data_IF_146510524960
#
_entry.id   IF_146510524960
#
_cell.length_a   1.000
_cell.length_b   1.000
_cell.length_c   1.000
_cell.angle_alpha   90.00
_cell.angle_beta   90.00
_cell.angle_gamma   90.00
#
_symmetry.space_group_name_H-M   'P 1'
#
loop_
_entity.id
_entity.type
_entity.pdbx_description
1 polymer ?
#
# COMPACT_ATOMS: atom_id res chain seq x y z
N UNK A 1 -32.32 28.33 53.10
CA UNK A 1 -32.69 27.39 52.64
C UNK A 1 -31.48 26.89 51.50
N UNK A 2 -30.02 27.11 52.30
CA UNK A 2 -28.64 26.94 51.69
C UNK A 2 -28.73 24.83 51.49
N UNK A 3 -29.57 24.47 52.08
CA UNK A 3 -29.23 23.04 52.71
C UNK A 3 -29.97 21.87 51.42
N UNK A 4 -30.69 22.86 50.67
CA UNK A 4 -31.62 21.97 49.29
C UNK A 4 -31.27 22.01 48.16
N UNK A 5 -29.84 23.10 48.11
CA UNK A 5 -28.81 23.25 46.90
C UNK A 5 -27.81 22.41 46.82
N UNK A 6 -26.99 21.77 48.06
CA UNK A 6 -26.18 21.01 47.88
C UNK A 6 -26.40 19.87 47.32
N UNK A 7 -27.55 18.70 47.64
CA UNK A 7 -28.31 17.35 47.37
C UNK A 7 -28.65 17.78 46.11
N UNK A 8 -28.92 18.62 45.17
CA UNK A 8 -29.19 18.74 44.18
C UNK A 8 -28.07 18.99 43.12
N UNK A 9 -26.69 19.45 43.88
CA UNK A 9 -25.57 19.42 42.79
C UNK A 9 -24.49 18.40 42.78
N UNK A 10 -25.07 17.76 44.03
CA UNK A 10 -24.09 16.24 43.83
C UNK A 10 -24.90 15.05 43.52
N UNK A 11 -26.65 15.32 42.93
CA UNK A 11 -27.40 14.19 42.03
C UNK A 11 -26.54 14.30 40.68
N UNK A 12 -26.53 15.83 40.50
CA UNK A 12 -26.46 15.96 38.56
C UNK A 12 -24.89 15.32 38.46
N UNK A 13 -23.93 15.88 39.35
CA UNK A 13 -22.36 15.14 39.27
C UNK A 13 -22.47 13.62 39.42
N UNK A 14 -23.15 13.11 39.69
CA UNK A 14 -23.27 11.65 39.82
C UNK A 14 -23.99 10.88 38.61
N UNK A 15 -24.63 11.63 37.83
CA UNK A 15 -25.13 11.37 36.48
C UNK A 15 -24.10 11.59 35.41
N UNK A 16 -23.94 12.58 35.25
CA UNK A 16 -22.95 12.95 34.45
C UNK A 16 -21.39 12.20 34.61
N UNK A 17 -21.53 11.75 35.51
CA UNK A 17 -20.16 10.34 35.22
C UNK A 17 -20.26 9.21 34.99
N UNK A 18 -21.59 8.84 34.48
CA UNK A 18 -21.98 7.62 34.09
C UNK A 18 -22.36 7.73 32.63
N UNK A 19 -20.98 7.70 31.67
CA UNK A 19 -21.23 7.27 30.76
C UNK A 19 -20.88 5.86 30.51
N UNK A 20 -21.57 4.48 30.40
CA UNK A 20 -20.64 3.52 29.98
C UNK A 20 -19.75 3.49 28.69
N UNK A 21 -18.90 3.41 29.20
CA UNK A 21 -17.58 2.84 28.22
C UNK A 21 -18.44 1.87 27.43
N UNK A 22 -18.64 2.52 25.91
CA UNK A 22 -19.40 1.87 24.87
C UNK A 22 -17.63 0.89 24.22
N UNK A 23 -17.88 -0.23 24.97
CA UNK A 23 -17.00 -1.15 24.49
C UNK A 23 -17.38 -1.34 22.85
N UNK A 24 -16.22 -0.66 22.10
CA UNK A 24 -16.25 -0.82 20.59
C UNK A 24 -15.61 -2.49 20.37
N UNK A 25 -17.26 -3.07 19.93
CA UNK A 25 -17.34 -4.28 19.67
C UNK A 25 -16.12 -4.26 18.11
N UNK A 26 -15.19 -4.03 18.71
CA UNK A 26 -14.21 -4.92 17.60
C UNK A 26 -13.67 -6.23 16.76
N UNK A 27 -14.54 -6.63 15.38
CA UNK A 27 -15.41 -8.11 15.40
C UNK A 27 -13.57 -8.25 14.11
N UNK A 28 -13.34 -9.27 14.63
CA UNK A 28 -12.15 -9.69 13.72
C UNK A 28 -12.36 -10.72 12.75
N UNK A 29 -12.23 -10.36 11.12
CA UNK A 29 -12.66 -10.82 10.11
C UNK A 29 -11.87 -12.19 9.71
N UNK A 30 -12.31 -13.18 8.97
CA UNK A 30 -10.98 -14.41 8.76
C UNK A 30 -11.13 -13.87 6.68
N UNK A 31 -9.74 -14.32 7.12
CA UNK A 31 -9.29 -14.45 5.96
C UNK A 31 -9.17 -15.37 4.64
N UNK A 32 -10.01 -15.56 3.90
CA UNK A 32 -10.34 -16.38 2.74
C UNK A 32 -8.93 -16.81 1.63
N UNK A 33 -8.67 -15.61 1.50
CA UNK A 33 -7.13 -14.93 0.75
C UNK A 33 -6.76 -13.76 1.23
N UNK A 34 -5.41 -13.71 0.81
CA UNK A 34 -4.53 -12.70 1.32
C UNK A 34 -5.59 -10.77 1.13
N UNK A 35 -6.58 -11.37 0.47
CA UNK A 35 -7.67 -9.81 -0.33
C UNK A 35 -8.86 -10.23 -0.07
N UNK A 36 -9.39 -11.40 0.45
CA UNK A 36 -10.97 -11.64 0.51
C UNK A 36 -11.37 -11.95 1.66
N UNK A 37 -11.64 -10.79 2.77
CA UNK A 37 -12.11 -10.98 4.27
C UNK A 37 -13.74 -10.94 4.55
N UNK A 38 -14.18 -12.42 5.01
CA UNK A 38 -15.60 -12.62 5.69
C UNK A 38 -15.27 -11.74 7.19
N UNK A 39 -16.53 -10.97 7.02
CA UNK A 39 -16.45 -10.72 8.40
C UNK A 39 -18.11 -10.73 8.66
N UNK A 40 -18.62 -12.10 8.66
CA UNK A 40 -20.00 -12.56 8.87
C UNK A 40 -21.21 -12.15 8.11
N UNK A 41 -21.74 -10.83 7.84
CA UNK A 41 -22.46 -10.87 7.03
C UNK A 41 -22.04 -9.84 5.84
N UNK A 42 -21.15 -9.46 5.81
CA UNK A 42 -19.86 -8.11 5.08
C UNK A 42 -18.77 -9.20 4.72
N UNK A 43 -18.63 -8.89 3.30
CA UNK A 43 -17.39 -9.47 2.87
C UNK A 43 -16.46 -8.69 2.13
N UNK A 44 -15.00 -8.27 2.35
CA UNK A 44 -14.49 -7.28 1.65
C UNK A 44 -13.25 -7.89 0.78
N UNK A 45 -13.28 -7.28 -0.46
CA UNK A 45 -12.62 -7.86 -1.67
C UNK A 45 -11.85 -6.69 -2.34
N UNK A 46 -10.67 -6.89 -1.87
CA UNK A 46 -9.42 -5.96 -2.30
C UNK A 46 -8.54 -6.59 -3.46
N UNK A 47 -8.88 -7.52 -4.41
CA UNK A 47 -8.72 -8.59 -5.09
C UNK A 47 -8.11 -7.32 -6.39
N UNK A 48 -9.21 -6.40 -7.04
CA UNK A 48 -9.03 -5.30 -7.86
C UNK A 48 -7.58 -4.29 -7.67
N UNK A 49 -7.74 -4.65 -6.34
CA UNK A 49 -6.27 -3.79 -6.03
C UNK A 49 -4.65 -4.62 -5.77
N UNK A 50 -4.58 -5.79 -6.87
CA UNK A 50 -3.96 -6.56 -7.34
C UNK A 50 -2.91 -6.56 -8.12
N UNK A 51 -1.46 -6.85 -8.29
CA UNK A 51 -0.74 -6.96 -9.51
C UNK A 51 -0.44 -8.55 -9.71
N UNK A 52 -0.14 -8.96 -10.71
CA UNK A 52 0.14 -10.08 -10.93
C UNK A 52 1.63 -9.95 -11.84
N UNK A 53 2.50 -8.79 -12.05
CA UNK A 53 3.61 -8.62 -12.42
C UNK A 53 4.49 -8.25 -11.23
N UNK A 54 4.84 -8.89 -9.80
CA UNK A 54 5.23 -8.86 -8.71
C UNK A 54 5.52 -7.32 -8.43
N UNK A 55 5.07 -6.23 -8.65
CA UNK A 55 5.11 -4.58 -8.60
C UNK A 55 4.02 -4.43 -7.71
N UNK A 56 4.30 -2.94 -6.69
CA UNK A 56 3.40 -2.70 -5.89
C UNK A 56 2.77 -1.81 -6.91
N UNK A 57 1.54 -2.43 -6.14
CA UNK A 57 -0.09 -1.56 -6.74
C UNK A 57 -0.13 0.21 -6.54
N UNK A 58 0.42 0.27 -5.27
CA UNK A 58 1.30 1.86 -5.02
C UNK A 58 2.56 1.95 -4.81
N UNK A 59 3.56 2.29 -5.92
CA UNK A 59 4.83 2.87 -5.94
C UNK A 59 4.98 4.16 -5.20
N UNK A 60 5.93 4.05 -4.47
CA UNK A 60 7.26 5.71 -4.61
C UNK A 60 6.21 6.26 -3.78
N UNK A 61 5.72 6.20 -3.02
CA UNK A 61 4.24 7.45 -2.27
C UNK A 61 4.94 8.05 -1.00
N UNK A 62 5.38 9.28 -1.08
CA UNK A 62 6.51 10.03 0.13
C UNK A 62 5.11 10.09 1.38
N UNK A 63 5.78 9.68 2.50
CA UNK A 63 5.30 10.13 3.31
C UNK A 63 5.23 11.52 4.34
N UNK A 64 4.04 11.48 4.88
CA UNK A 64 4.16 13.09 5.39
C UNK A 64 5.18 14.13 5.59
N UNK A 65 5.95 13.89 6.00
CA UNK A 65 7.21 14.53 6.85
C UNK A 65 8.04 14.87 5.06
N UNK A 66 8.10 13.86 4.30
CA UNK A 66 8.83 14.09 3.16
C UNK A 66 10.27 12.92 3.23
N UNK A 67 10.50 12.34 4.40
CA UNK A 67 11.33 11.62 4.86
C UNK A 67 11.67 10.58 4.24
N UNK A 68 10.71 9.88 3.90
CA UNK A 68 10.88 8.45 3.33
C UNK A 68 9.31 8.01 2.17
N UNK A 69 9.63 7.46 1.34
CA UNK A 69 9.05 6.76 0.48
C UNK A 69 8.58 5.24 0.77
N UNK A 70 6.89 4.97 0.34
CA UNK A 70 6.48 3.98 0.67
C UNK A 70 6.15 3.22 -0.50
N UNK A 71 6.08 2.15 -0.49
CA UNK A 71 5.86 1.30 -1.65
C UNK A 71 4.31 0.16 -1.06
N UNK A 72 3.05 -0.11 -1.39
CA UNK A 72 2.44 -0.58 -0.76
C UNK A 72 1.32 -1.75 -1.78
N UNK A 73 1.49 -2.60 -1.94
CA UNK A 73 0.27 -3.75 -2.52
C UNK A 73 -0.43 -4.40 -1.50
N UNK A 74 -1.64 -4.32 -1.69
CA UNK A 74 -3.03 -5.17 -0.43
C UNK A 74 -2.33 -6.21 -0.45
N UNK A 75 -2.47 -6.85 -1.72
CA UNK A 75 -3.00 -8.37 -1.84
C UNK A 75 -1.50 -9.38 -2.85
N UNK A 76 -0.74 -8.94 -3.42
CA UNK A 76 0.47 -9.63 -4.24
C UNK A 76 1.62 -8.88 -3.14
N UNK A 77 2.21 -9.70 -3.01
CA UNK A 77 4.00 -9.71 -2.56
C UNK A 77 4.66 -8.94 -3.87
N UNK A 78 5.34 -8.05 -3.61
CA UNK A 78 6.53 -7.80 -4.04
C UNK A 78 7.72 -7.48 -3.56
N UNK A 79 8.46 -7.16 -4.41
CA UNK A 79 10.21 -7.11 -3.74
C UNK A 79 11.13 -6.26 -4.84
N UNK A 80 11.49 -5.30 -3.54
CA UNK A 80 11.91 -3.64 -4.01
C UNK A 80 13.66 -3.76 -3.40
N UNK A 81 14.59 -3.16 -3.96
CA UNK A 81 15.89 -2.84 -2.76
C UNK A 81 16.23 -4.28 -2.29
N UNK A 82 17.15 -4.04 -1.46
CA UNK A 82 17.89 -4.83 -1.21
C UNK A 82 17.20 -5.65 0.56
N UNK A 83 16.08 -4.62 0.95
CA UNK A 83 15.84 -4.91 2.29
C UNK A 83 14.15 -5.38 2.55
N UNK A 84 13.75 -5.39 0.79
CA UNK A 84 11.95 -5.34 0.66
C UNK A 84 11.92 -6.62 -0.31
N UNK A 85 12.03 -7.77 0.43
CA UNK A 85 11.88 -9.17 -0.36
C UNK A 85 10.40 -9.95 -0.09
N UNK A 86 9.45 -10.28 -1.18
CA UNK A 86 8.44 -11.05 -0.87
C UNK A 86 7.17 -10.19 0.11
N UNK A 87 7.17 -8.78 0.05
CA UNK A 87 6.72 -7.98 1.14
C UNK A 87 5.47 -7.51 0.66
N UNK A 88 4.53 -7.18 1.26
CA UNK A 88 3.20 -5.92 0.95
C UNK A 88 3.82 -4.86 1.07
N UNK A 89 4.21 -4.00 2.43
CA UNK A 89 4.48 -2.66 2.46
C UNK A 89 6.43 -2.64 2.57
N UNK A 90 6.64 -1.96 1.82
CA UNK A 90 8.12 -1.49 2.05
C UNK A 90 8.11 -0.38 2.10
N UNK A 91 9.54 0.48 2.72
CA UNK A 91 9.60 1.72 3.75
C UNK A 91 10.91 1.83 2.37
N UNK A 92 11.06 3.17 2.04
CA UNK A 92 12.36 3.53 0.94
C UNK A 92 12.83 4.51 1.46
N UNK A 93 14.30 4.94 1.41
CA UNK A 93 15.27 5.96 1.83
C UNK A 93 15.67 6.82 0.57
N UNK A 94 14.63 7.65 0.47
CA UNK A 94 14.35 8.68 -0.98
C UNK A 94 16.53 8.77 -1.05
N UNK A 95 16.89 8.97 -0.50
CA UNK A 95 18.65 9.24 -0.87
C UNK A 95 19.32 7.71 -0.99
N UNK A 96 18.60 7.21 -0.52
CA UNK A 96 19.40 5.38 -1.10
C UNK A 96 17.95 4.89 -1.78
N UNK A 97 17.92 4.09 -2.82
CA UNK A 97 16.77 3.66 -3.38
C UNK A 97 17.14 2.15 -2.75
N UNK A 98 18.52 1.91 -2.73
CA UNK A 98 18.09 0.33 -2.39
C UNK A 98 18.09 0.13 -0.49
N UNK A 99 18.72 0.93 0.02
CA UNK A 99 18.39 1.02 1.21
C UNK A 99 16.58 1.49 1.59
N UNK A 100 16.33 -0.47 1.65
CA UNK A 100 15.09 -0.33 1.67
C UNK A 100 14.65 -1.36 3.17
N UNK A 101 13.33 -1.30 3.37
CA UNK A 101 12.88 -2.21 5.09
C UNK A 101 11.68 -2.45 4.75
N UNK A 102 11.82 -3.95 4.76
CA UNK A 102 10.11 -4.56 5.06
C UNK A 102 9.59 -4.52 6.56
N UNK A 103 8.31 -3.52 5.64
CA UNK A 103 7.39 -3.19 7.22
C UNK A 103 6.33 -3.97 7.37
N UNK A 104 6.10 -4.34 6.91
CA UNK A 104 4.63 -5.51 6.46
C UNK A 104 4.23 -6.70 5.86
N UNK A 105 3.99 -7.74 6.04
CA UNK A 105 4.15 -8.96 4.83
C UNK A 105 2.09 -9.23 4.54
N UNK A 106 2.05 -9.61 3.05
CA UNK A 106 0.57 -10.24 3.22
C UNK A 106 0.48 -11.80 3.94
N UNK A 107 1.42 -12.59 3.94
CA UNK A 107 1.25 -13.45 5.26
C UNK A 107 1.03 -13.14 6.62
N UNK A 108 0.57 -12.15 7.22
CA UNK A 108 0.76 -11.62 8.30
C UNK A 108 -0.92 -10.90 8.42
N UNK A 109 -1.04 -10.48 7.20
CA UNK A 109 -2.58 -9.52 7.14
C UNK A 109 -3.40 -9.94 8.03
N UNK A 110 -4.03 -9.07 8.94
CA UNK A 110 -5.40 -9.51 9.67
C UNK A 110 -6.31 -8.30 9.44
N UNK A 111 -7.77 -8.05 9.26
CA UNK A 111 -8.78 -7.06 9.27
C UNK A 111 -9.54 -7.11 10.09
N UNK A 112 -9.32 -6.06 10.69
CA UNK A 112 -10.72 -6.00 12.14
C UNK A 112 -11.33 -4.60 11.79
N UNK A 113 -12.82 -4.76 12.23
CA UNK A 113 -13.82 -4.15 11.48
C UNK A 113 -14.37 -3.80 12.92
N UNK A 114 -14.95 -1.93 13.22
CA UNK A 114 -16.02 -1.44 13.93
C UNK A 114 -17.32 -1.75 13.13
N UNK A 115 -18.04 -2.60 13.86
CA UNK A 115 -19.79 -2.65 12.94
C UNK A 115 -20.33 -1.72 13.12
N UNK A 116 -20.10 -0.47 14.34
CA UNK A 116 -20.91 0.43 14.49
C UNK A 116 -20.22 1.48 13.60
N UNK A 117 -19.32 1.47 13.58
CA UNK A 117 -18.88 2.52 12.58
C UNK A 117 -18.60 2.47 11.03
N UNK A 118 -18.34 0.84 11.04
CA UNK A 118 -18.38 0.22 9.18
C UNK A 118 -16.31 0.73 9.20
N UNK A 119 -15.74 1.55 9.92
CA UNK A 119 -14.55 1.47 10.02
C UNK A 119 -13.82 0.33 10.56
N UNK A 120 -12.90 -0.09 8.47
CA UNK A 120 -11.94 -1.23 9.16
C UNK A 120 -10.19 -0.56 9.06
N UNK A 121 -9.39 -1.92 9.23
CA UNK A 121 -8.11 -1.25 9.65
C UNK A 121 -7.60 -2.77 9.18
N UNK A 122 -6.83 -2.57 7.87
CA UNK A 122 -5.82 -3.92 7.44
C UNK A 122 -4.13 -3.72 8.37
N UNK A 123 -4.25 -4.61 9.22
CA UNK A 123 -2.88 -4.96 9.69
C UNK A 123 -1.80 -5.90 8.93
N UNK A 124 -0.27 -5.04 8.99
CA UNK A 124 0.33 -5.77 8.24
C UNK A 124 1.76 -5.80 9.12
N UNK A 125 2.33 -7.07 9.40
CA UNK A 125 3.48 -7.17 10.40
C UNK A 125 4.93 -7.86 9.81
N UNK A 126 5.81 -7.65 10.18
CA UNK A 126 7.28 -8.18 9.59
C UNK A 126 7.89 -8.17 10.56
N UNK A 127 8.97 -8.81 10.73
CA UNK A 127 10.35 -8.92 11.23
C UNK A 127 11.66 -8.94 10.38
N UNK A 128 12.55 -7.85 10.67
CA UNK A 128 13.50 -7.90 9.91
C UNK A 128 15.26 -7.52 10.88
N UNK A 129 15.94 -8.43 10.67
CA UNK A 129 17.38 -8.00 12.04
C UNK A 129 16.86 -8.21 13.43
N UNK A 130 15.42 -8.95 13.96
CA UNK A 130 14.84 -8.83 14.93
C UNK A 130 14.26 -7.83 15.87
N UNK A 131 14.00 -6.73 14.36
CA UNK A 131 12.75 -5.67 14.93
C UNK A 131 11.69 -5.97 14.18
N UNK A 132 10.67 -5.91 14.91
CA UNK A 132 9.08 -6.53 14.64
C UNK A 132 8.96 -4.61 13.95
N UNK A 133 8.02 -4.40 12.99
CA UNK A 133 7.25 -3.61 12.57
C UNK A 133 6.03 -4.11 12.12
N UNK A 134 5.38 -3.37 12.52
CA UNK A 134 3.85 -2.86 12.12
C UNK A 134 3.33 -1.89 10.86
N UNK A 135 2.26 -2.20 9.84
CA UNK A 135 2.00 -1.31 8.98
C UNK A 135 0.55 -1.74 9.89
N UNK A 136 -0.40 -0.50 9.47
CA UNK A 136 -2.02 -0.32 9.65
C UNK A 136 -2.70 0.61 8.71
N UNK A 137 -3.19 0.45 7.67
CA UNK A 137 -4.13 0.68 7.03
C UNK A 137 -5.70 1.05 6.92
N UNK A 138 -5.72 1.97 7.33
CA UNK A 138 -7.55 2.45 7.76
C UNK A 138 -7.79 2.59 6.05
N UNK A 139 -9.22 2.07 5.75
CA UNK A 139 -10.02 1.67 5.15
C UNK A 139 -10.93 2.61 5.07
N UNK A 140 -11.26 3.33 3.67
CA UNK A 140 -11.83 4.47 3.56
C UNK A 140 -13.08 4.23 2.25
N UNK A 141 -14.02 3.27 2.45
CA UNK A 141 -15.04 3.49 1.59
C UNK A 141 -15.32 4.88 0.05
N UNK A 142 -15.21 4.64 -1.12
CA UNK A 142 -15.75 5.95 -1.78
C UNK A 142 -16.59 5.60 -2.74
N UNK A 143 -17.70 4.83 -2.54
CA UNK A 143 -18.73 4.37 -3.02
C UNK A 143 -19.60 5.57 -4.65
N UNK A 144 -18.93 6.38 -4.01
CA UNK A 144 -20.26 7.60 -4.41
C UNK A 144 -19.39 8.76 -5.07
N UNK A 145 -17.60 8.81 -4.81
CA UNK A 145 -16.93 9.73 -5.05
C UNK A 145 -15.91 9.82 -6.21
N UNK A 146 -15.13 10.91 -6.80
CA UNK A 146 -14.49 10.57 -7.87
C UNK A 146 -13.35 9.29 -7.99
N UNK A 147 -13.79 8.68 -6.57
CA UNK A 147 -12.63 6.90 -7.03
C UNK A 147 -13.36 5.98 -7.27
N UNK A 148 -15.05 6.77 -7.34
CA UNK A 148 -15.99 5.18 -7.47
C UNK A 148 -16.39 4.64 -8.97
N UNK A 149 -15.14 4.60 -9.37
CA UNK A 149 -14.48 3.98 -10.87
C UNK A 149 -12.60 3.98 -11.07
N UNK A 150 -12.77 4.15 -9.94
CA UNK A 150 -10.80 3.82 -10.00
C UNK A 150 -9.77 3.25 -9.24
N UNK A 151 -8.54 3.15 -9.06
CA UNK A 151 -8.11 1.79 -8.23
C UNK A 151 -8.53 2.80 -6.42
N UNK A 152 -8.53 3.64 -6.49
CA UNK A 152 -8.34 4.26 -5.53
C UNK A 152 -6.89 5.26 -5.13
N UNK A 153 -7.05 5.91 -3.64
CA UNK A 153 -5.58 6.37 -3.42
C UNK A 153 -4.82 6.15 -2.09
N UNK A 154 -3.87 5.73 -1.87
CA UNK A 154 -3.05 5.46 -1.12
C UNK A 154 -2.65 7.14 0.12
N UNK A 155 -3.16 7.59 1.20
CA UNK A 155 -1.84 8.19 1.76
C UNK A 155 -1.29 7.57 2.64
N UNK A 156 0.21 8.47 2.89
CA UNK A 156 1.02 7.31 3.84
C UNK A 156 1.35 9.01 5.11
N UNK A 157 0.92 8.59 6.59
CA UNK A 157 1.35 9.17 7.71
C UNK A 157 3.13 8.91 7.76
N UNK A 158 3.34 7.60 7.11
CA UNK A 158 4.61 7.19 7.65
C UNK A 158 4.88 6.52 9.46
N UNK A 159 5.93 6.18 9.72
CA UNK A 159 5.99 5.73 11.59
C UNK A 159 5.50 7.24 12.27
N UNK A 160 4.61 6.33 13.36
CA UNK A 160 3.44 7.17 14.06
C UNK A 160 3.41 6.39 15.52
N UNK A 161 2.96 6.63 16.53
CA UNK A 161 4.38 8.00 16.56
C UNK A 161 6.16 7.29 16.14
N UNK A 162 6.74 8.45 15.95
CA UNK A 162 8.21 8.31 15.26
C UNK A 162 9.11 7.18 15.85
N UNK A 163 10.32 6.75 15.90
CA UNK A 163 10.84 5.39 16.23
C UNK A 163 9.86 4.36 16.97
N UNK A 164 8.47 4.54 16.73
CA UNK A 164 7.50 2.95 17.11
C UNK A 164 7.54 1.92 16.46
N UNK A 165 8.11 1.76 15.26
CA UNK A 165 8.31 0.75 14.28
C UNK A 165 6.68 0.59 13.96
N UNK A 166 5.60 1.26 14.24
CA UNK A 166 4.18 1.36 13.81
C UNK A 166 4.46 2.61 12.71
N UNK A 167 3.38 2.11 11.38
CA UNK A 167 3.19 3.08 10.39
C UNK A 167 1.78 3.12 10.14
N UNK A 168 1.62 4.33 9.93
CA UNK A 168 0.02 4.39 9.22
C UNK A 168 -0.52 5.15 7.69
N UNK A 169 -1.29 4.37 7.36
CA UNK A 169 -1.88 4.72 5.71
C UNK A 169 -3.28 4.75 5.73
N UNK A 170 -3.31 5.18 4.83
CA UNK A 170 -5.13 5.50 4.76
C UNK A 170 -5.70 5.15 3.05
N UNK A 171 -5.77 4.13 2.87
CA UNK A 171 -6.34 3.59 1.60
C UNK A 171 -7.87 3.94 1.50
N UNK A 172 -8.00 5.14 0.51
CA UNK A 172 -9.42 5.34 -0.33
C UNK A 172 -9.77 4.62 -1.44
N UNK A 173 -10.82 3.83 -1.51
CA UNK A 173 -10.80 3.04 -2.97
C UNK A 173 -12.71 2.39 -2.49
N UNK A 174 -13.31 2.45 -3.64
CA UNK A 174 -14.57 1.93 -3.61
C UNK A 174 -14.32 0.12 -3.33
N UNK A 175 -12.84 -0.23 -3.41
CA UNK A 175 -12.75 -1.98 -3.30
C UNK A 175 -12.65 -1.81 -2.08
N UNK A 176 -12.31 -0.64 -0.97
CA UNK A 176 -12.93 -0.49 0.51
C UNK A 176 -13.92 -0.58 1.04
N UNK A 177 -14.82 -1.20 0.47
CA UNK A 177 -16.20 -1.10 0.53
C UNK A 177 -16.78 -2.20 0.84
N UNK A 178 -17.60 -2.53 1.91
CA UNK A 178 -17.97 -3.82 2.84
C UNK A 178 -19.12 -4.14 1.55
N UNK A 179 -19.61 -5.39 1.25
CA UNK A 179 -20.82 -5.67 0.55
C UNK A 179 -21.25 -6.99 1.60
N UNK A 180 -22.80 -6.65 1.21
CA UNK A 180 -23.59 -7.80 2.35
C UNK A 180 -23.56 -9.11 1.49
N UNK A 181 -23.36 -10.39 1.91
CA UNK A 181 -23.58 -11.94 1.40
C UNK A 181 -24.34 -11.71 0.51
N UNK A 182 -24.83 -11.54 -0.86
CA UNK A 182 -25.61 -12.71 -1.37
C UNK A 182 -25.62 -13.57 -1.81
N UNK A 183 -26.33 -14.67 -0.81
CA UNK A 183 -25.75 -16.04 -1.10
C UNK A 183 -26.15 -16.90 -2.29
N UNK A 184 -26.32 -16.08 -3.44
CA UNK A 184 -26.19 -16.66 -4.38
C UNK A 184 -25.11 -16.99 -5.71
N UNK A 185 -23.84 -16.45 -4.74
CA UNK A 185 -22.57 -16.51 -5.51
C UNK A 185 -21.85 -17.82 -5.37
N UNK A 186 -22.60 -18.98 -5.71
CA UNK A 186 -22.26 -20.04 -6.45
C UNK A 186 -20.97 -20.01 -7.57
N UNK A 187 -19.84 -19.19 -7.50
CA UNK A 187 -18.69 -19.36 -8.88
C UNK A 187 -18.22 -20.51 -8.62
N UNK A 188 -18.68 -21.68 -9.53
CA UNK A 188 -18.32 -22.69 -9.89
C UNK A 188 -16.92 -22.66 -10.15
N UNK A 189 -15.64 -23.85 -9.42
CA UNK A 189 -14.64 -23.64 -10.14
C UNK A 189 -14.52 -24.37 -11.93
N UNK A 190 -14.76 -23.45 -12.33
CA UNK A 190 -14.24 -23.77 -14.30
C UNK A 190 -12.88 -24.91 -14.51
N UNK A 191 -13.49 -25.68 -14.18
CA UNK A 191 -12.68 -27.06 -14.54
C UNK A 191 -12.37 -26.81 -16.14
N UNK A 192 -11.26 -26.78 -16.31
CA UNK A 192 -10.20 -26.39 -17.42
C UNK A 192 -10.30 -27.95 -18.15
N UNK A 193 -10.89 -28.58 -18.79
CA UNK A 193 -11.04 -30.15 -19.21
C UNK A 193 -9.90 -29.72 -20.40
N UNK A 194 -8.88 -30.24 -19.85
CA UNK A 194 -7.76 -30.29 -21.32
C UNK A 194 -8.19 -31.29 -21.89
N UNK A 195 -8.53 -31.17 -22.76
CA UNK A 195 -8.45 -32.50 -24.30
C UNK A 195 -7.34 -31.90 -25.00
N UNK A 196 -6.53 -33.63 -24.74
CA UNK A 196 -5.19 -33.91 -25.51
C UNK A 196 -6.03 -34.34 -26.77
N UNK A 197 -5.41 -33.89 -27.75
CA UNK A 197 -5.43 -34.65 -28.88
C UNK A 197 -4.31 -34.88 -29.97
N UNK A 198 -3.21 -35.78 -29.44
CA UNK A 198 -2.19 -36.14 -30.62
C UNK A 198 -3.06 -36.57 -31.83
N UNK A 199 -2.14 -36.10 -32.80
CA UNK A 199 -2.12 -37.32 -34.08
C UNK A 199 -0.82 -36.90 -35.11
N UNK A 200 -0.17 -37.98 -35.03
CA UNK A 200 0.87 -37.46 -36.02
C UNK A 200 0.57 -37.62 -37.91
N UNK A 201 1.02 -36.98 -38.29
CA UNK A 201 1.61 -37.96 -39.73
C UNK A 201 2.43 -36.80 -40.59
N UNK A 202 3.88 -36.38 -40.85
CA UNK A 202 4.41 -36.95 -41.22
C UNK A 202 4.20 -37.06 -43.19
N UNK A 203 5.53 -35.85 -43.73
CA UNK A 203 5.86 -36.40 -44.77
C UNK A 203 6.92 -35.40 -45.29
N UNK A 204 8.06 -35.03 -46.22
CA UNK A 204 9.20 -34.17 -46.44
C UNK A 204 9.94 -35.48 -47.61
N UNK A 205 10.70 -34.49 -48.74
CA UNK A 205 10.69 -33.44 -49.43
C UNK A 205 10.88 -33.69 -50.69
N UNK A 206 10.81 -32.39 -51.38
CA UNK A 206 12.17 -32.71 -52.24
C UNK A 206 12.56 -30.92 -52.54
N UNK A 207 14.48 -31.19 -52.55
CA UNK A 207 15.22 -30.16 -52.82
C UNK A 207 15.10 -29.39 -54.19
N UNK A 208 15.15 -28.16 -54.31
CA UNK A 208 16.40 -27.98 -55.50
C UNK A 208 16.84 -26.64 -55.17
N UNK A 209 18.34 -26.42 -55.60
CA UNK A 209 19.13 -25.55 -55.05
C UNK A 209 19.44 -24.45 -56.39
N UNK A 210 19.65 -22.93 -56.57
CA UNK A 210 19.62 -22.07 -56.59
C UNK A 210 20.01 -21.40 -58.00
N UNK A 211 20.01 -20.03 -58.51
CA UNK A 211 21.16 -19.27 -59.30
C UNK A 211 21.53 -18.34 -58.44
N UNK A 212 22.17 -17.67 -57.83
CA UNK A 212 23.30 -16.57 -58.11
C UNK A 212 23.02 -15.05 -58.08
N UNK A 213 23.38 -14.08 -57.15
CA UNK A 213 24.19 -12.67 -57.21
C UNK A 213 23.64 -12.29 -58.16
N UNK A 214 23.21 -10.92 -57.77
CA UNK A 214 23.60 -9.51 -58.30
C UNK A 214 23.53 -8.33 -57.58
N UNK A 215 24.95 -7.56 -58.00
CA UNK A 215 25.15 -6.13 -57.09
C UNK A 215 24.50 -5.26 -57.52
N UNK A 216 24.47 -4.23 -56.59
CA UNK A 216 23.62 -2.46 -56.74
C UNK A 216 23.44 -1.97 -55.11
N UNK A 217 24.18 -1.53 -54.19
CA UNK A 217 24.71 -0.15 -53.89
C UNK A 217 24.53 1.26 -54.29
N UNK A 218 24.51 1.83 -53.75
CA UNK A 218 23.93 3.36 -53.50
C UNK A 218 23.32 3.87 -52.47
N UNK A 219 23.50 4.88 -51.89
CA UNK A 219 22.70 6.01 -50.90
C UNK A 219 22.04 5.50 -49.76
N UNK A 220 22.29 5.95 -48.23
CA UNK A 220 23.07 6.97 -47.63
C UNK A 220 22.20 7.93 -47.74
N UNK A 221 22.08 8.22 -46.03
CA UNK A 221 21.45 9.81 -45.62
C UNK A 221 21.32 9.51 -44.29
N UNK A 222 22.79 9.70 -43.18
CA UNK A 222 22.66 10.07 -42.17
C UNK A 222 21.66 11.08 -41.52
N UNK A 223 21.04 11.12 -40.25
CA UNK A 223 20.40 11.80 -39.98
C UNK A 223 20.78 11.94 -38.67
N UNK A 224 21.91 12.48 -38.11
CA UNK A 224 22.53 12.44 -36.88
C UNK A 224 21.56 14.15 -36.21
N UNK A 225 20.98 14.25 -35.38
CA UNK A 225 20.42 15.05 -34.37
C UNK A 225 20.57 15.09 -33.22
N UNK A 226 22.01 15.80 -32.97
CA UNK A 226 22.33 16.30 -32.09
C UNK A 226 21.78 17.68 -30.98
N UNK A 227 21.19 17.08 -29.64
CA UNK A 227 20.52 18.24 -28.77
C UNK A 227 21.26 18.45 -27.88
N UNK A 228 22.25 19.25 -27.79
CA UNK A 228 23.07 19.67 -26.75
C UNK A 228 21.90 20.52 -25.96
N UNK A 229 21.87 20.21 -24.47
CA UNK A 229 21.03 21.05 -23.97
C UNK A 229 21.98 21.39 -22.70
N UNK A 230 21.83 23.00 -22.23
CA UNK A 230 22.69 23.82 -21.62
C UNK A 230 22.57 23.50 -20.33
N UNK A 231 23.26 23.46 -19.64
CA UNK A 231 23.01 23.81 -17.78
C UNK A 231 23.43 24.84 -17.71
N UNK A 232 21.69 25.30 -16.93
CA UNK A 232 21.98 26.84 -16.18
C UNK A 232 22.96 26.78 -14.71
N UNK A 233 23.53 27.82 -14.31
CA UNK A 233 24.17 27.72 -12.55
C UNK A 233 23.51 27.69 -11.69
N UNK A 234 24.42 27.56 -10.81
CA UNK A 234 24.09 27.34 -9.51
C UNK A 234 23.93 28.54 -8.78
N UNK A 235 22.90 28.93 -8.00
CA UNK A 235 22.89 30.06 -7.21
C UNK A 235 22.83 29.95 -5.80
N UNK A 236 24.14 29.59 -4.86
CA UNK A 236 24.11 29.95 -3.40
C UNK A 236 23.28 30.72 -3.05
N UNK A 237 22.58 30.63 -1.26
CA UNK A 237 22.42 31.58 -0.45
C UNK A 237 23.53 31.37 0.49
N UNK A 238 23.75 32.33 1.74
CA UNK A 238 24.61 32.61 2.58
C UNK A 238 24.93 32.13 3.33
N UNK A 239 25.42 31.60 3.93
CA UNK A 239 26.56 31.65 5.04
C UNK A 239 26.07 32.40 6.24
N UNK A 240 25.02 32.46 7.33
CA UNK A 240 24.90 33.35 8.19
C UNK A 240 25.87 32.44 9.43
N UNK A 241 26.89 33.53 10.37
CA UNK A 241 27.67 33.60 11.25
C UNK A 241 27.18 34.21 12.14
N UNK A 242 26.99 33.84 13.23
CA UNK A 242 26.26 34.64 14.39
C UNK A 242 27.43 33.83 15.42
N UNK A 243 28.34 34.61 15.82
CA UNK A 243 29.32 34.60 16.97
C UNK A 243 28.73 35.13 18.25
N UNK A 244 29.20 33.97 19.24
CA UNK A 244 29.41 34.93 20.47
C UNK A 244 28.39 35.70 21.73
N UNK A 245 28.26 35.07 23.17
CA UNK A 245 28.65 35.58 23.97
C UNK A 245 27.87 35.02 25.37
N UNK A 246 27.82 34.85 26.62
CA UNK A 246 28.98 34.35 27.32
C UNK A 246 28.09 34.36 28.69
N UNK A 247 28.55 33.84 29.85
CA UNK A 247 28.54 33.70 31.48
C UNK A 247 27.31 33.11 31.91
N UNK A 248 27.04 32.55 32.79
CA UNK A 248 27.80 32.34 34.13
C UNK A 248 27.77 31.12 35.01
N UNK A 249 28.77 30.98 35.66
CA UNK A 249 29.46 30.42 36.94
C UNK A 249 28.48 31.54 38.16
N UNK A 250 28.70 30.51 38.92
CA UNK A 250 27.90 31.00 40.41
C UNK A 250 26.84 30.74 41.03
N UNK A 251 26.44 29.94 42.10
CA UNK A 251 26.85 29.33 43.24
C UNK A 251 26.50 27.53 42.93
#
# INVERSE_FOLDING_TARGET
MASRYIVYVLAVCATLLWKPAMLQDTTLCSSSSPCVFDCGETTLDLVPLSRDDEQPFFPDLPDREGAFQFSFSPCSSFSEGSGCANTSVCQIDPLDANNTVDVGSTASVALTQNPQTNAAVLTYTSTQGGVKRTTTVSLVCAADGPQANGTGTLSVAGEVPLSSRNYSMTLTSQYACFHKFNGNSTTEPSVITTTSESNVTSENPPTTEPPTNTTSNINGTTSESNVTSEIPPTTEPPTNTTSQSNVRHHD
#
